data_IF_236806125246
#
_entry.id   IF_236806125246
#
_cell.length_a   1.000
_cell.length_b   1.000
_cell.length_c   1.000
_cell.angle_alpha   90.00
_cell.angle_beta   90.00
_cell.angle_gamma   90.00
#
_symmetry.space_group_name_H-M   'P 1'
#
loop_
_entity.id
_entity.type
_entity.pdbx_description
1 polymer ?
#
# COMPACT_ATOMS: atom_id res chain seq x y z
N UNK A 1 15.94 10.07 0.47
CA UNK A 1 14.20 10.12 0.95
C UNK A 1 12.47 9.92 0.14
N UNK A 2 12.71 8.14 0.17
CA UNK A 2 11.48 7.97 -0.86
C UNK A 2 10.83 7.30 0.50
N UNK A 3 8.85 7.80 0.18
CA UNK A 3 8.25 6.94 1.42
C UNK A 3 8.64 5.65 1.27
N UNK A 4 8.65 5.01 2.98
CA UNK A 4 8.76 4.05 3.64
C UNK A 4 7.76 2.97 3.09
N UNK A 5 8.28 2.33 2.10
CA UNK A 5 8.26 0.67 2.03
C UNK A 5 8.55 0.25 3.46
N UNK A 6 7.68 -0.60 4.13
CA UNK A 6 7.85 -1.40 5.57
C UNK A 6 9.41 -2.82 5.16
N UNK A 7 9.91 -2.54 4.26
CA UNK A 7 11.30 -3.85 3.94
C UNK A 7 10.74 -4.80 4.31
N UNK A 8 9.82 -5.27 4.61
CA UNK A 8 9.63 -7.32 5.07
C UNK A 8 8.18 -7.06 4.75
N UNK A 9 8.49 -8.45 4.74
CA UNK A 9 6.50 -9.10 4.54
C UNK A 9 5.73 -9.07 5.94
N UNK A 10 4.55 -8.22 5.70
CA UNK A 10 3.86 -7.73 7.04
C UNK A 10 2.20 -8.29 6.28
N UNK A 11 1.31 -8.88 7.46
CA UNK A 11 0.09 -8.91 7.78
C UNK A 11 -0.48 -7.91 7.10
N UNK A 12 -1.99 -7.98 7.76
CA UNK A 12 -3.03 -7.43 7.16
C UNK A 12 -3.09 -5.93 8.56
N UNK A 13 -2.94 -6.58 9.66
CA UNK A 13 -3.24 -5.78 10.99
C UNK A 13 -1.45 -5.21 11.53
N UNK A 14 -0.73 -5.55 10.89
CA UNK A 14 0.58 -4.69 11.22
C UNK A 14 0.81 -3.76 10.15
N UNK A 15 0.42 -4.04 9.14
CA UNK A 15 0.23 -3.26 8.21
C UNK A 15 -0.56 -1.65 8.47
N UNK A 16 -1.63 -1.95 9.23
CA UNK A 16 -2.75 -0.74 9.73
C UNK A 16 -2.11 -0.56 10.72
N UNK A 17 -0.99 -1.10 11.63
CA UNK A 17 -0.31 -0.26 12.72
C UNK A 17 1.03 0.11 12.07
N UNK A 18 1.31 -0.34 10.94
CA UNK A 18 2.77 0.92 10.51
C UNK A 18 2.25 1.83 9.84
N UNK A 19 0.72 1.66 9.16
CA UNK A 19 0.45 2.93 8.25
C UNK A 19 0.07 4.40 9.90
N UNK A 20 -0.61 3.74 10.68
CA UNK A 20 -0.86 4.94 11.43
C UNK A 20 0.29 5.42 12.65
N UNK A 21 1.36 4.68 13.09
CA UNK A 21 2.21 4.96 12.99
C UNK A 21 3.75 5.71 12.59
N UNK A 22 3.12 5.98 10.95
CA UNK A 22 4.11 6.45 10.12
C UNK A 22 4.22 7.93 10.50
N UNK A 23 5.12 8.46 9.53
CA UNK A 23 5.97 10.11 10.43
C UNK A 23 6.45 10.55 9.49
N UNK A 24 6.30 9.91 8.02
CA UNK A 24 6.72 10.59 6.87
C UNK A 24 6.72 12.30 6.86
N UNK A 25 7.52 12.86 6.54
CA UNK A 25 7.44 14.24 6.33
C UNK A 25 6.83 15.20 7.25
N UNK A 26 7.26 14.13 9.01
CA UNK A 26 6.68 15.66 9.83
C UNK A 26 5.04 15.36 10.16
N UNK A 27 4.41 14.42 9.18
CA UNK A 27 2.72 14.43 9.48
C UNK A 27 2.83 13.49 10.45
N UNK A 28 1.36 13.31 10.79
CA UNK A 28 0.89 12.02 11.75
C UNK A 28 -0.37 11.47 11.47
N UNK A 29 -1.08 12.22 9.99
CA UNK A 29 -2.31 12.00 9.58
C UNK A 29 -2.04 10.67 8.44
N UNK A 30 -1.14 9.73 8.34
CA UNK A 30 -0.97 8.62 7.63
C UNK A 30 -2.08 7.56 7.59
N UNK A 31 -2.46 6.78 7.23
CA UNK A 31 -3.39 5.63 7.41
C UNK A 31 -3.35 5.00 6.27
N UNK A 32 -3.85 3.48 6.61
CA UNK A 32 -3.58 2.25 5.79
C UNK A 32 -4.37 3.44 4.09
N UNK A 33 -4.37 2.93 2.71
CA UNK A 33 -5.39 2.74 1.72
C UNK A 33 -5.91 1.86 1.35
N UNK A 34 -7.22 2.69 0.54
CA UNK A 34 -7.73 1.81 -0.19
C UNK A 34 -7.84 1.27 -1.42
N UNK A 35 -8.50 0.12 -1.62
CA UNK A 35 -7.84 -0.44 -3.39
C UNK A 35 -8.27 0.79 -4.53
N UNK A 36 -8.99 1.73 -4.29
CA UNK A 36 -9.07 2.93 -5.56
C UNK A 36 -8.45 3.57 -5.30
N UNK A 37 -7.69 4.03 -4.48
CA UNK A 37 -6.39 4.78 -4.54
C UNK A 37 -5.35 4.45 -4.22
N UNK A 38 -4.92 3.33 -4.31
CA UNK A 38 -3.72 2.38 -4.55
C UNK A 38 -4.19 1.96 -6.49
N UNK A 39 -5.09 1.92 -6.85
CA UNK A 39 -5.45 1.80 -8.62
C UNK A 39 -5.24 3.08 -8.90
N UNK A 40 -5.88 4.52 -8.27
CA UNK A 40 -5.47 5.79 -9.01
C UNK A 40 -4.50 6.36 -8.31
N UNK A 41 -3.31 5.87 -7.79
CA UNK A 41 -2.15 6.24 -7.41
C UNK A 41 -0.95 5.67 -8.79
N UNK A 42 -1.23 4.10 -8.86
CA UNK A 42 -1.07 3.43 -9.80
C UNK A 42 -0.87 4.02 -11.23
N UNK A 43 -1.96 4.59 -11.85
CA UNK A 43 -2.44 4.93 -12.64
C UNK A 43 -1.68 6.40 -12.96
N UNK A 44 -1.72 7.15 -12.15
CA UNK A 44 -1.10 8.51 -11.97
C UNK A 44 0.32 8.49 -12.55
N UNK A 45 1.27 6.80 -12.11
CA UNK A 45 2.65 6.78 -12.38
C UNK A 45 2.74 6.45 -13.96
N UNK A 46 1.80 6.04 -13.94
CA UNK A 46 1.90 5.03 -15.70
C UNK A 46 1.83 6.88 -16.55
N UNK A 47 0.99 7.73 -16.37
CA UNK A 47 0.65 8.63 -17.46
C UNK A 47 1.96 9.68 -17.33
N UNK A 48 2.60 9.86 -16.47
CA UNK A 48 4.03 10.79 -16.20
C UNK A 48 5.45 10.33 -16.61
N UNK A 49 5.34 9.18 -17.27
CA UNK A 49 6.66 8.83 -17.89
C UNK A 49 7.99 8.84 -17.43
N UNK A 50 8.13 9.48 -15.76
CA UNK A 50 8.94 10.05 -15.28
C UNK A 50 9.17 9.94 -13.45
N UNK A 51 9.20 8.34 -13.16
CA UNK A 51 9.36 8.45 -11.83
C UNK A 51 10.45 7.19 -11.49
N UNK A 52 11.04 6.32 -12.19
CA UNK A 52 11.30 5.00 -12.29
C UNK A 52 11.51 4.21 -11.06
N UNK A 53 12.44 5.35 -10.19
CA UNK A 53 12.99 4.99 -8.66
C UNK A 53 11.36 4.55 -7.43
N UNK A 54 10.61 4.87 -7.66
CA UNK A 54 9.72 5.31 -6.50
C UNK A 54 8.85 3.57 -7.02
N UNK A 55 8.67 3.40 -8.69
CA UNK A 55 8.02 2.59 -8.97
C UNK A 55 8.81 1.07 -8.71
N UNK A 56 10.24 1.15 -9.30
CA UNK A 56 10.61 -0.47 -9.17
C UNK A 56 10.76 -0.63 -7.63
N UNK A 57 10.64 -0.02 -6.72
CA UNK A 57 10.64 -0.63 -5.27
C UNK A 57 9.01 -0.99 -4.89
N UNK A 58 8.02 -0.49 -5.40
CA UNK A 58 6.64 -0.59 -4.97
C UNK A 58 5.87 -1.67 -5.92
N UNK A 59 6.30 -1.46 -7.30
CA UNK A 59 5.39 -2.28 -8.33
C UNK A 59 5.79 -4.00 -8.24
N UNK A 60 6.26 -4.42 -7.70
CA UNK A 60 6.67 -5.77 -7.82
C UNK A 60 5.99 -6.87 -6.36
N UNK A 61 5.27 -5.68 -5.90
CA UNK A 61 4.11 -6.36 -4.31
C UNK A 61 2.80 -6.57 -4.42
N UNK A 62 2.24 -6.77 -3.71
CA UNK A 62 1.13 -7.11 -2.61
C UNK A 62 1.24 -5.58 -2.18
N UNK A 63 0.26 -4.96 -2.22
CA UNK A 63 -0.10 -3.95 -1.26
C UNK A 63 -1.22 -4.25 -0.71
N UNK A 64 -1.09 -4.27 1.07
CA UNK A 64 -2.66 -4.11 1.31
C UNK A 64 -3.60 -2.46 1.93
N UNK A 65 -4.93 -3.16 1.59
CA UNK A 65 -5.57 -1.96 1.87
C UNK A 65 -6.65 -2.29 2.71
N UNK A 66 -7.25 -1.37 3.09
CA UNK A 66 -7.66 -0.97 4.38
C UNK A 66 -9.12 -1.99 4.87
N UNK A 67 -10.00 -2.16 3.91
CA UNK A 67 -11.39 -2.82 3.30
C UNK A 67 -10.95 -4.53 3.80
N UNK A 68 -12.29 -4.79 4.65
CA UNK A 68 -12.31 -6.46 5.21
C UNK A 68 -13.39 -7.04 4.58
N UNK A 69 -13.09 -8.66 4.33
CA UNK A 69 -14.62 -9.15 4.11
C UNK A 69 -14.76 -10.42 4.76
N UNK A 70 -15.00 -10.66 5.71
CA UNK A 70 -14.96 -11.91 6.87
C UNK A 70 -13.20 -11.95 7.68
N UNK A 71 -12.87 -13.07 7.36
CA UNK A 71 -11.50 -13.28 7.36
C UNK A 71 -10.07 -12.59 6.53
N UNK A 72 -10.90 -12.11 5.38
CA UNK A 72 -10.26 -11.42 4.41
C UNK A 72 -9.99 -9.89 4.84
N UNK A 73 -8.96 -9.44 3.62
CA UNK A 73 -8.29 -8.09 3.57
C UNK A 73 -8.07 -8.43 2.29
N UNK A 74 -8.65 -7.03 1.63
CA UNK A 74 -8.08 -5.75 -0.04
C UNK A 74 -6.64 -5.94 0.01
N UNK A 75 -6.33 -6.25 -1.19
CA UNK A 75 -5.25 -5.74 -1.56
C UNK A 75 -5.04 -5.17 -2.81
N UNK A 76 -4.07 -4.88 -3.46
CA UNK A 76 -3.63 -4.18 -4.34
C UNK A 76 -2.58 -4.94 -5.29
N UNK A 77 -2.27 -5.15 -6.60
CA UNK A 77 -1.42 -5.95 -7.20
C UNK A 77 -0.66 -4.76 -8.02
N UNK A 78 0.53 -3.92 -7.97
CA UNK A 78 0.83 -3.21 -8.78
C UNK A 78 1.23 -3.15 -10.05
N UNK A 79 1.92 -4.34 -10.38
CA UNK A 79 2.19 -4.72 -11.87
C UNK A 79 0.93 -4.97 -12.74
N UNK A 80 0.41 -5.67 -12.03
CA UNK A 80 -1.01 -5.77 -13.16
C UNK A 80 -2.22 -5.17 -12.97
N UNK A 81 -2.26 -4.18 -11.90
CA UNK A 81 -3.29 -3.25 -11.59
C UNK A 81 -4.32 -4.07 -10.92
N UNK A 82 -4.33 -4.77 -11.01
CA UNK A 82 -5.28 -5.47 -9.99
C UNK A 82 -5.63 -5.67 -8.77
N UNK A 83 -6.78 -5.73 -8.42
CA UNK A 83 -7.54 -5.87 -7.07
C UNK A 83 -7.74 -7.15 -6.42
N UNK A 84 -7.34 -7.60 -5.29
CA UNK A 84 -7.80 -8.99 -5.31
C UNK A 84 -8.08 -9.06 -3.20
N UNK A 85 -8.64 -9.98 -2.75
CA UNK A 85 -8.54 -10.37 -1.62
C UNK A 85 -7.60 -11.53 -1.04
N UNK A 86 -7.07 -11.17 0.09
CA UNK A 86 -6.59 -12.56 0.77
C UNK A 86 -6.74 -12.44 2.27
N UNK A 87 -6.03 -13.77 2.66
CA UNK A 87 -6.89 -14.01 4.44
C UNK A 87 -5.79 -12.92 5.00
N UNK A 88 -6.39 -12.22 6.14
CA UNK A 88 -5.48 -11.22 6.95
C UNK A 88 -4.44 -11.52 7.75
N UNK A 89 -3.99 -13.37 7.85
CA UNK A 89 -2.56 -13.80 8.37
C UNK A 89 -1.90 -13.86 7.07
N UNK A 90 -2.44 -13.79 6.10
CA UNK A 90 -1.57 -13.73 4.81
C UNK A 90 -0.42 -13.44 4.96
N UNK A 91 1.24 -13.34 4.98
CA UNK A 91 1.84 -12.91 4.47
C UNK A 91 3.25 -12.79 3.76
N UNK A 92 2.86 -13.67 2.51
CA UNK A 92 4.06 -13.34 1.41
C UNK A 92 4.05 -12.29 0.35
N UNK A 93 4.84 -11.38 0.06
CA UNK A 93 5.19 -10.76 -0.84
C UNK A 93 4.22 -9.00 -0.10
N UNK A 94 3.50 -9.01 0.66
CA UNK A 94 2.67 -8.15 1.03
C UNK A 94 3.61 -6.62 2.08
N UNK A 95 2.94 -5.84 1.24
CA UNK A 95 4.07 -4.34 1.68
C UNK A 95 2.77 -3.49 2.43
N UNK A 96 3.39 -2.44 3.29
CA UNK A 96 2.52 -1.13 3.48
C UNK A 96 2.81 -0.06 2.74
N UNK A 97 1.91 0.61 2.28
CA UNK A 97 2.42 2.11 1.48
C UNK A 97 1.40 3.27 1.98
N UNK A 98 1.46 3.77 3.68
CA UNK A 98 0.74 4.77 4.05
C UNK A 98 0.18 6.02 3.17
N UNK A 99 -1.03 6.52 2.79
CA UNK A 99 -1.41 7.66 2.52
C UNK A 99 -1.92 8.84 3.18
N UNK A 100 -1.96 9.80 3.27
CA UNK A 100 -2.91 10.75 3.73
C UNK A 100 -4.31 10.33 4.08
N UNK A 101 -4.55 11.20 4.53
CA UNK A 101 -5.96 11.05 5.33
C UNK A 101 -6.23 12.54 4.57
N UNK A 102 -7.56 12.42 3.47
CA UNK A 102 -8.26 13.37 3.06
C UNK A 102 -9.29 14.00 4.09
N UNK A 103 -9.07 15.24 4.23
CA UNK A 103 -10.11 16.08 5.23
C UNK A 103 -11.05 16.54 4.22
#
# INVERSE_FOLDING_TARGET
>A
MGAGNNGKDINWQGTRAYCEKYRGGGYSDWRMPIQDELYAICKSIDKKHSRVIVFIEIAKWFIWASETEGTKAAYFYSCYSLKGWAEQSGFIAFRALPVRRVR
#
